data_IF_311205823566
#
_entry.id   IF_311205823566
#
_cell.length_a   1.000
_cell.length_b   1.000
_cell.length_c   1.000
_cell.angle_alpha   90.00
_cell.angle_beta   90.00
_cell.angle_gamma   90.00
#
_symmetry.space_group_name_H-M   'P 1'
#
loop_
_entity.id
_entity.type
_entity.pdbx_description
1 polymer ?
#
# COMPACT_ATOMS: atom_id res chain seq x y z
N UNK A 1 -18.34 -9.27 3.17
CA UNK A 1 -19.09 -8.34 2.30
C UNK A 1 -17.62 -7.48 2.11
N UNK A 2 -17.40 -7.18 1.04
CA UNK A 2 -16.14 -6.24 1.00
C UNK A 2 -16.48 -4.97 0.82
N UNK A 3 -15.70 -3.95 1.66
CA UNK A 3 -15.57 -2.81 2.01
C UNK A 3 -14.60 -1.84 1.17
N UNK A 4 -14.87 -0.94 0.78
CA UNK A 4 -14.03 0.45 -0.18
C UNK A 4 -13.61 1.52 0.84
N UNK A 5 -12.92 1.93 1.15
CA UNK A 5 -12.94 3.42 1.55
C UNK A 5 -12.00 4.12 1.17
N UNK A 6 -12.27 5.35 0.11
CA UNK A 6 -11.31 5.75 -0.75
C UNK A 6 -10.58 6.97 0.21
N UNK A 7 -9.40 6.53 0.30
CA UNK A 7 -8.48 7.38 2.15
C UNK A 7 -8.10 8.89 1.18
N UNK A 8 -7.51 9.04 -0.07
CA UNK A 8 -7.19 9.74 -0.91
C UNK A 8 -7.15 9.97 -2.30
N UNK A 9 -7.45 11.57 -2.98
CA UNK A 9 -7.66 11.16 -3.74
C UNK A 9 -6.52 12.58 -4.52
N UNK A 10 -5.93 12.96 -3.94
CA UNK A 10 -4.65 14.07 -4.46
C UNK A 10 -4.19 13.94 -5.26
N UNK A 11 -3.30 14.58 -5.67
CA UNK A 11 -2.28 14.50 -7.14
C UNK A 11 -1.31 15.35 -6.92
N UNK A 12 0.12 15.02 -6.63
CA UNK A 12 1.43 15.69 -6.93
C UNK A 12 1.67 16.41 -5.58
N UNK A 13 0.63 17.53 -4.78
CA UNK A 13 0.99 18.18 -3.58
C UNK A 13 0.20 17.90 -2.37
N UNK A 14 0.37 17.33 -1.41
CA UNK A 14 -0.50 17.24 -0.32
C UNK A 14 -0.86 18.29 0.29
N UNK A 15 -2.56 18.50 0.28
CA UNK A 15 -3.22 19.78 1.14
C UNK A 15 -3.65 19.12 2.18
N UNK A 16 -4.30 20.21 2.88
CA UNK A 16 -4.51 19.99 4.30
C UNK A 16 -5.77 19.31 4.55
N UNK A 17 -6.66 17.95 4.87
CA UNK A 17 -7.73 17.48 4.74
C UNK A 17 -7.73 16.74 3.57
N UNK A 18 -7.04 16.84 2.71
CA UNK A 18 -6.93 16.17 1.00
C UNK A 18 -5.44 15.15 1.33
N UNK A 19 -5.69 14.34 1.51
CA UNK A 19 -4.81 13.05 1.57
C UNK A 19 -4.12 12.47 -0.16
N UNK A 20 -2.89 11.98 -0.30
CA UNK A 20 -2.53 11.94 -1.63
C UNK A 20 -2.80 10.19 -2.12
N UNK A 21 -2.73 10.02 -2.96
CA UNK A 21 -3.95 8.52 -3.51
C UNK A 21 -3.40 7.84 -2.56
N UNK A 22 -4.51 7.28 -2.40
CA UNK A 22 -4.56 5.74 -1.25
C UNK A 22 -6.26 5.14 -1.61
N UNK A 23 -6.49 4.14 -2.07
CA UNK A 23 -7.62 3.11 -1.82
C UNK A 23 -7.30 2.11 -0.51
N UNK A 24 -8.11 1.80 0.25
CA UNK A 24 -8.16 0.79 1.32
C UNK A 24 -9.44 0.18 1.44
N UNK A 25 -9.45 -1.44 0.80
CA UNK A 25 -10.20 -2.28 0.69
C UNK A 25 -10.30 -3.33 2.05
N UNK A 26 -11.34 -3.66 2.64
CA UNK A 26 -11.18 -4.85 3.78
C UNK A 26 -12.45 -5.72 3.37
N UNK A 27 -12.16 -7.55 3.84
CA UNK A 27 -13.00 -8.33 3.66
C UNK A 27 -12.35 -9.35 4.48
N UNK A 28 -13.51 -10.20 5.28
CA UNK A 28 -12.90 -10.97 5.96
C UNK A 28 -11.76 -11.33 6.78
N UNK A 29 -11.48 -9.72 7.59
CA UNK A 29 -10.54 -9.65 8.79
C UNK A 29 -9.49 -9.09 7.86
N UNK A 30 -9.06 -9.53 6.89
CA UNK A 30 -7.90 -8.30 6.18
C UNK A 30 -8.21 -7.57 4.96
N UNK A 31 -7.10 -6.25 5.23
CA UNK A 31 -6.93 -5.18 4.47
C UNK A 31 -6.05 -5.63 3.45
N UNK A 32 -6.56 -4.54 2.56
CA UNK A 32 -5.54 -4.63 1.04
C UNK A 32 -5.92 -3.03 0.72
N UNK A 33 -4.55 -1.98 0.95
CA UNK A 33 -4.37 -1.05 0.50
C UNK A 33 -3.79 -0.63 -1.26
N UNK A 34 -4.61 0.05 -1.83
CA UNK A 34 -3.71 0.35 -3.28
C UNK A 34 -3.12 1.82 -3.88
N UNK A 35 -1.52 1.84 -3.46
CA UNK A 35 -1.21 2.50 -3.48
C UNK A 35 -0.84 3.49 -2.07
N UNK A 36 0.01 4.51 -1.87
CA UNK A 36 -0.17 4.47 -0.23
C UNK A 36 0.99 6.04 -0.74
N UNK A 37 0.18 7.41 -1.12
CA UNK A 37 0.01 8.80 -0.99
C UNK A 37 0.40 9.23 0.39
N UNK A 38 1.44 10.45 0.52
CA UNK A 38 1.83 10.69 1.73
C UNK A 38 0.31 11.52 2.53
N UNK A 39 0.13 10.98 4.34
CA UNK A 39 -0.39 11.12 4.90
C UNK A 39 -1.40 10.15 5.26
N UNK A 40 -1.45 8.66 4.35
CA UNK A 40 -2.24 7.41 4.48
C UNK A 40 -2.32 7.13 5.96
N UNK A 41 -1.47 6.97 6.19
CA UNK A 41 -1.66 6.38 7.90
C UNK A 41 -2.44 7.08 9.16
N UNK A 42 -2.61 8.84 8.50
CA UNK A 42 -3.60 9.39 8.67
C UNK A 42 -4.97 9.51 8.49
N UNK A 43 -4.70 9.53 6.93
CA UNK A 43 -6.17 9.11 6.76
C UNK A 43 -7.18 7.50 7.00
N UNK A 44 -6.14 6.77 7.05
CA UNK A 44 -6.52 5.46 7.98
C UNK A 44 -7.28 5.43 9.58
N UNK A 45 -6.38 6.62 9.58
CA UNK A 45 -6.92 7.05 11.25
C UNK A 45 -8.26 7.73 11.54
N UNK A 46 -8.07 8.51 10.65
CA UNK A 46 -9.11 9.72 10.63
C UNK A 46 -10.61 8.92 10.20
N UNK A 47 -10.75 7.72 9.36
CA UNK A 47 -11.46 6.92 9.12
C UNK A 47 -11.77 5.74 10.13
N UNK A 48 -11.22 5.62 11.00
CA UNK A 48 -11.15 4.84 12.35
C UNK A 48 -11.41 3.05 11.74
N UNK A 49 -10.14 2.99 10.25
CA UNK A 49 -10.16 1.80 10.34
C UNK A 49 -8.71 1.53 10.98
N UNK A 50 -8.18 0.28 10.46
CA UNK A 50 -6.91 -0.22 11.48
C UNK A 50 -5.30 -0.62 10.51
N UNK A 51 -4.74 -0.47 11.45
CA UNK A 51 -3.17 -0.91 10.28
C UNK A 51 -3.01 -2.43 10.23
N UNK A 52 -3.37 -3.44 11.55
CA UNK A 52 -2.59 -4.36 11.91
C UNK A 52 -3.51 -5.41 10.52
N UNK A 53 -4.65 -4.91 10.15
CA UNK A 53 -4.95 -6.71 9.51
C UNK A 53 -4.46 -5.58 7.87
N UNK A 54 -3.66 -4.82 7.29
CA UNK A 54 -2.86 -5.07 6.26
C UNK A 54 -2.01 -5.86 5.82
N UNK A 55 -2.47 -6.61 5.17
CA UNK A 55 -1.92 -7.65 4.50
C UNK A 55 -1.04 -7.91 2.98
N UNK A 56 -1.95 -6.60 2.32
CA UNK A 56 -1.03 -6.39 1.09
C UNK A 56 -1.29 -4.93 0.74
N UNK A 57 -0.36 -4.99 -0.26
CA UNK A 57 -0.34 -3.10 -0.32
C UNK A 57 0.27 -3.36 -1.74
N UNK A 58 -0.71 -2.76 -3.25
CA UNK A 58 -0.36 -2.91 -3.98
C UNK A 58 -0.41 -1.67 -4.41
N UNK A 59 0.88 -1.70 -5.88
CA UNK A 59 1.27 -0.18 -6.42
C UNK A 59 1.17 -0.02 -7.87
N UNK A 60 0.45 0.66 -8.47
CA UNK A 60 -0.09 1.14 -9.24
C UNK A 60 1.17 1.56 -10.17
N UNK A 61 2.34 2.60 -9.48
CA UNK A 61 3.15 3.07 -9.91
C UNK A 61 4.73 3.40 -9.02
N UNK A 62 5.09 3.99 -9.16
CA UNK A 62 6.57 4.64 -8.06
C UNK A 62 6.03 6.07 -8.02
N UNK A 63 5.62 7.04 -8.66
CA UNK A 63 5.81 8.39 -8.84
C UNK A 63 5.49 8.58 -7.17
N UNK A 64 5.58 9.78 -6.61
CA UNK A 64 6.12 10.29 -5.25
C UNK A 64 4.46 10.51 -4.27
N UNK A 65 3.87 10.84 -5.07
CA UNK A 65 2.19 11.32 -5.28
C UNK A 65 1.51 9.23 -4.70
N UNK A 66 2.32 8.91 -5.45
CA UNK A 66 1.70 7.15 -5.26
C UNK A 66 2.31 6.25 -3.94
N UNK A 67 3.35 6.43 -3.60
CA UNK A 67 4.67 5.83 -3.03
C UNK A 67 4.98 6.30 -1.36
N UNK A 68 5.10 7.92 -1.46
CA UNK A 68 6.00 8.97 -0.71
C UNK A 68 5.50 8.33 0.72
N UNK A 69 4.20 7.86 1.31
CA UNK A 69 3.83 7.26 2.18
C UNK A 69 3.67 6.12 2.84
N UNK A 70 4.67 5.35 1.95
CA UNK A 70 4.60 3.89 2.86
C UNK A 70 5.70 3.33 3.62
N UNK A 71 6.76 4.78 4.07
CA UNK A 71 7.98 4.41 5.11
C UNK A 71 7.20 4.98 6.49
N UNK A 72 6.03 5.47 6.20
CA UNK A 72 5.83 6.32 7.51
C UNK A 72 4.53 5.02 7.93
N UNK A 73 3.57 4.64 7.10
CA UNK A 73 2.95 3.47 6.85
C UNK A 73 3.20 2.52 7.60
N UNK A 74 4.71 1.63 7.31
CA UNK A 74 5.58 0.62 7.57
C UNK A 74 5.89 0.83 9.38
N UNK A 75 6.36 1.93 9.30
CA UNK A 75 6.89 2.42 10.82
C UNK A 75 5.27 2.67 11.67
N UNK A 76 4.22 2.97 11.18
CA UNK A 76 3.04 2.66 11.71
C UNK A 76 2.33 1.44 12.18
N UNK A 77 2.47 1.21 11.09
CA UNK A 77 1.91 -0.94 11.13
C UNK A 77 2.95 -1.49 12.03
N UNK A 78 4.28 -1.11 12.69
CA UNK A 78 4.63 -1.94 13.66
C UNK A 78 4.57 -1.60 14.69
N UNK A 79 4.34 -0.04 14.98
CA UNK A 79 3.89 0.10 16.25
C UNK A 79 2.50 0.05 16.50
N UNK A 80 1.78 -0.60 15.61
CA UNK A 80 0.03 -1.19 16.17
C UNK A 80 0.55 -2.56 16.43
N UNK A 81 1.91 -3.20 16.40
CA UNK A 81 1.90 -4.86 16.75
C UNK A 81 1.54 -5.49 15.58
N UNK A 82 2.10 -5.14 14.91
CA UNK A 82 1.99 -6.00 13.20
C UNK A 82 2.98 -6.27 13.03
N UNK A 83 2.95 -8.08 13.19
CA UNK A 83 4.14 -9.11 13.19
C UNK A 83 3.97 -10.28 11.99
N UNK A 84 2.91 -10.43 11.11
CA UNK A 84 2.52 -11.28 10.23
C UNK A 84 3.11 -10.61 9.03
N UNK A 85 4.09 -11.19 8.08
CA UNK A 85 4.65 -10.86 6.77
C UNK A 85 3.47 -9.87 5.62
N UNK A 86 4.24 -8.56 5.46
CA UNK A 86 3.23 -8.16 4.46
C UNK A 86 3.76 -8.15 2.77
N UNK A 87 2.66 -8.49 2.31
CA UNK A 87 3.32 -8.71 0.81
C UNK A 87 2.82 -7.36 0.00
N UNK A 88 3.91 -7.09 -0.80
CA UNK A 88 3.70 -5.56 -1.64
C UNK A 88 3.67 -6.01 -3.24
N UNK A 89 2.82 -5.83 -3.62
CA UNK A 89 2.51 -5.96 -4.99
C UNK A 89 3.11 -4.17 -5.84
N UNK A 90 3.59 -4.70 -7.51
CA UNK A 90 3.49 -3.82 -8.05
C UNK A 90 4.21 -3.52 -9.18
N UNK A 91 4.62 -3.24 -9.59
CA UNK A 91 5.81 -3.44 -11.46
C UNK A 91 6.56 -3.25 -10.78
N UNK A 92 7.67 -3.90 -11.99
CA UNK A 92 8.99 -3.94 -12.28
C UNK A 92 10.13 -2.91 -11.45
N UNK A 93 10.68 -3.02 -10.57
CA UNK A 93 11.37 -2.05 -9.77
C UNK A 93 10.94 -2.06 -8.18
N UNK A 94 10.09 -3.03 -7.98
CA UNK A 94 9.63 -2.79 -7.00
C UNK A 94 9.88 -2.84 -5.08
N UNK A 95 10.79 -3.49 -5.82
CA UNK A 95 11.97 -4.09 -4.56
C UNK A 95 13.04 -2.93 -4.53
N UNK A 96 13.38 -2.55 -5.45
CA UNK A 96 14.67 -1.93 -5.51
C UNK A 96 14.11 -0.32 -4.76
N UNK A 97 13.15 0.24 -5.69
CA UNK A 97 11.98 1.08 -4.81
C UNK A 97 11.90 1.53 -2.95
N UNK A 98 11.20 0.16 -2.93
CA UNK A 98 10.62 -0.09 -1.65
C UNK A 98 12.01 -0.17 -0.56
N UNK A 99 13.28 -0.95 -0.96
CA UNK A 99 14.71 -1.13 -0.53
C UNK A 99 15.10 0.18 0.11
N UNK A 100 14.66 1.34 -0.95
CA UNK A 100 15.64 2.44 -1.10
C UNK A 100 14.78 3.44 -0.04
N UNK A 101 13.33 3.65 -0.22
CA UNK A 101 12.66 3.92 0.91
C UNK A 101 12.82 3.16 2.36
N UNK A 102 13.30 2.54 2.87
CA UNK A 102 13.30 1.59 4.07
C UNK A 102 14.42 2.40 4.71
N UNK A 103 15.24 2.70 3.90
CA UNK A 103 16.67 3.01 4.88
C UNK A 103 16.59 3.66 5.74
N UNK A 104 15.17 4.48 5.74
CA UNK A 104 14.80 4.94 7.29
C UNK A 104 14.04 3.95 8.14
N UNK A 105 13.77 3.67 7.99
CA UNK A 105 12.57 2.19 8.26
C UNK A 105 13.39 0.99 8.32
N UNK A 106 14.77 0.81 8.74
CA UNK A 106 15.40 -0.58 8.21
C UNK A 106 14.62 -1.56 9.27
N UNK A 107 14.46 -1.54 10.34
CA UNK A 107 14.01 -2.64 10.98
C UNK A 107 12.53 -2.45 11.56
N UNK A 108 12.01 -4.05 11.01
CA UNK A 108 10.49 -4.03 11.04
C UNK A 108 10.11 -5.19 11.52
N UNK A 109 9.17 -5.40 12.74
CA UNK A 109 9.02 -6.74 13.27
C UNK A 109 8.04 -7.25 12.95
N UNK A 110 7.83 -7.68 11.42
CA UNK A 110 7.40 -7.53 10.24
C UNK A 110 8.00 -8.33 8.70
N UNK A 111 7.67 -9.53 8.22
CA UNK A 111 8.77 -9.64 6.95
C UNK A 111 7.98 -9.11 5.78
N UNK A 112 8.79 -8.52 4.80
CA UNK A 112 7.96 -7.80 3.65
C UNK A 112 8.49 -8.86 2.28
N UNK A 113 7.56 -9.53 1.68
CA UNK A 113 7.53 -10.04 0.69
C UNK A 113 7.22 -9.03 -0.30
N UNK A 114 7.60 -9.21 -1.32
CA UNK A 114 7.52 -8.60 -3.14
C UNK A 114 7.24 -9.65 -3.93
N UNK A 115 6.22 -9.15 -4.85
CA UNK A 115 5.55 -9.69 -6.18
C UNK A 115 5.53 -8.34 -7.30
N UNK A 116 6.57 -8.86 -7.44
CA UNK A 116 6.33 -8.09 -9.21
C UNK A 116 5.82 -8.03 -10.33
N UNK A 117 5.17 -7.59 -10.82
CA UNK A 117 4.21 -7.77 -12.24
C UNK A 117 5.51 -7.37 -13.28
N UNK A 118 5.71 -8.61 -13.97
CA UNK A 118 6.28 -8.15 -14.93
C UNK A 118 5.16 -8.70 -16.33
N UNK A 119 4.52 -9.23 -16.27
CA UNK A 119 3.30 -10.00 -17.39
C UNK A 119 2.70 -8.68 -18.34
N UNK A 120 1.87 -8.50 -19.28
CA UNK A 120 0.79 -7.50 -19.46
C UNK A 120 -0.14 -7.48 -18.52
N UNK A 121 -0.69 -9.11 -18.21
CA UNK A 121 -1.36 -9.34 -17.56
C UNK A 121 -1.00 -10.06 -16.41
N UNK A 122 -1.70 -10.20 -15.17
CA UNK A 122 -1.31 -11.35 -14.20
C UNK A 122 -2.34 -11.40 -13.17
N UNK A 123 -3.09 -12.23 -13.15
CA UNK A 123 -3.83 -12.45 -11.94
C UNK A 123 -3.15 -13.50 -10.51
N UNK A 124 -3.36 -12.62 -9.48
CA UNK A 124 -2.87 -12.82 -8.32
C UNK A 124 -4.18 -13.47 -7.34
N UNK A 125 -4.00 -14.53 -6.07
CA UNK A 125 -5.01 -14.37 -4.92
C UNK A 125 -4.27 -14.51 -3.67
N UNK A 126 -4.57 -13.86 -3.22
CA UNK A 126 -3.68 -13.31 -1.94
C UNK A 126 -4.56 -12.80 -0.48
N UNK A 127 -4.66 -13.30 -0.01
CA UNK A 127 -5.58 -13.29 1.65
C UNK A 127 -7.35 -13.06 1.43
N UNK A 128 -7.63 -13.89 0.38
CA UNK A 128 -8.96 -13.99 0.11
C UNK A 128 -9.17 -13.05 -1.15
N UNK A 129 -8.23 -12.30 -1.70
CA UNK A 129 -8.04 -11.62 -2.97
C UNK A 129 -8.00 -11.84 -3.89
N UNK A 130 -8.71 -11.47 -5.01
CA UNK A 130 -8.35 -12.14 -6.49
C UNK A 130 -8.00 -10.90 -7.48
N UNK A 131 -6.48 -10.20 -7.20
CA UNK A 131 -6.04 -9.40 -7.64
C UNK A 131 -5.81 -9.43 -9.56
N UNK A 132 -6.24 -9.14 -10.16
CA UNK A 132 -6.04 -8.85 -11.81
C UNK A 132 -5.34 -7.37 -12.24
N UNK A 133 -4.11 -8.19 -12.74
CA UNK A 133 -3.25 -6.39 -12.31
C UNK A 133 -2.62 -6.28 -14.18
N UNK A 134 -3.18 -5.41 -14.69
CA UNK A 134 -2.90 -5.36 -16.06
C UNK A 134 -2.51 -3.69 -16.56
N UNK A 135 -1.76 -3.95 -17.68
CA UNK A 135 -1.26 -2.61 -18.39
C UNK A 135 -2.15 -1.42 -19.13
N UNK A 136 -1.46 -0.35 -18.63
CA UNK A 136 -2.09 0.38 -19.36
C UNK A 136 -0.94 1.99 -19.76
N UNK A 137 -1.40 1.98 -20.05
CA UNK A 137 -0.80 3.55 -20.98
C UNK A 137 -0.86 4.49 -20.05
N UNK A 138 0.85 5.14 -19.26
CA UNK A 138 0.60 5.98 -18.23
C UNK A 138 1.73 7.36 -19.18
N UNK A 139 1.30 8.40 -19.19
CA UNK A 139 2.20 9.30 -19.43
C UNK A 139 2.75 10.03 -18.60
#
# INVERSE_FOLDING_TARGET
MLELCLLGCGGMMPLPRRWLTALMTRYNGSSLLIDCGEGTQIAIKEKGWSFKPIDVICFTHYHGDHISGLPGLLLTMGNADRTEPLTLVGPKGLERVVNALRVIAPELPFEIRFIEITKPQEVLELNGYRITAFRVNHN
#
